data_IF_855766669348
#
_entry.id   IF_855766669348
#
_cell.length_a   1.000
_cell.length_b   1.000
_cell.length_c   1.000
_cell.angle_alpha   90.00
_cell.angle_beta   90.00
_cell.angle_gamma   90.00
#
_symmetry.space_group_name_H-M   'P 1'
#
loop_
_entity.id
_entity.type
_entity.pdbx_description
1 polymer ?
#
# COMPACT_ATOMS: atom_id res chain seq x y z
N UNK A 1 29.09 39.74 -18.64
CA UNK A 1 28.36 40.53 -17.43
C UNK A 1 27.47 41.49 -17.37
N UNK A 2 26.20 41.24 -16.86
CA UNK A 2 24.89 41.99 -17.71
C UNK A 2 25.10 43.65 -16.34
N UNK A 3 24.66 44.53 -17.11
CA UNK A 3 24.35 45.85 -16.20
C UNK A 3 23.19 46.00 -15.48
N UNK A 4 23.34 45.65 -14.00
CA UNK A 4 21.81 45.96 -13.64
C UNK A 4 21.79 47.40 -13.93
N UNK A 5 20.30 48.11 -14.03
CA UNK A 5 19.65 49.14 -14.32
C UNK A 5 19.21 49.45 -12.63
N UNK A 6 19.19 50.30 -12.28
CA UNK A 6 18.99 50.70 -10.78
C UNK A 6 17.62 51.49 -11.00
N UNK A 7 17.06 51.20 -10.56
CA UNK A 7 15.25 51.84 -10.17
C UNK A 7 15.38 53.08 -9.65
N UNK A 8 14.79 54.30 -10.51
CA UNK A 8 15.00 55.75 -9.65
C UNK A 8 14.10 55.82 -8.56
N UNK A 9 14.01 56.62 -7.73
CA UNK A 9 12.83 56.59 -6.82
C UNK A 9 11.77 57.82 -6.81
N UNK A 10 10.73 57.55 -6.83
CA UNK A 10 9.69 58.28 -7.24
C UNK A 10 9.99 59.80 -6.62
N UNK A 11 9.46 60.81 -7.67
CA UNK A 11 9.51 62.37 -7.27
C UNK A 11 8.45 62.99 -6.39
N UNK A 12 9.01 63.15 -5.15
CA UNK A 12 7.57 63.77 -4.47
C UNK A 12 6.79 65.14 -5.05
N UNK A 13 7.42 65.43 -5.71
CA UNK A 13 7.22 66.89 -6.14
C UNK A 13 5.47 66.76 -7.32
N UNK A 14 4.62 66.02 -6.95
CA UNK A 14 2.99 65.73 -7.08
C UNK A 14 2.06 65.85 -6.11
N UNK A 15 2.83 66.47 -4.80
CA UNK A 15 1.47 67.15 -4.17
C UNK A 15 1.71 68.27 -3.39
N UNK A 16 1.34 69.36 -5.00
CA UNK A 16 1.27 70.32 -4.03
C UNK A 16 -0.50 71.00 -4.98
N UNK A 17 -1.70 71.55 -3.35
CA UNK A 17 -2.49 71.78 -3.25
C UNK A 17 -2.76 72.67 -4.12
N UNK A 18 -3.54 72.36 -5.42
CA UNK A 18 -4.25 73.78 -6.24
C UNK A 18 -4.29 74.87 -5.40
N UNK A 19 -4.53 75.72 -5.73
CA UNK A 19 -4.74 77.16 -5.30
C UNK A 19 -6.48 77.53 -5.19
N UNK A 20 -6.72 77.57 -4.14
CA UNK A 20 -8.08 77.93 -3.93
C UNK A 20 -8.68 79.21 -4.79
N UNK A 21 -9.59 78.91 -5.34
CA UNK A 21 -10.89 79.72 -5.74
C UNK A 21 -11.78 80.04 -4.93
N UNK A 22 -12.46 80.96 -3.84
CA UNK A 22 -13.15 81.37 -3.81
C UNK A 22 -14.56 81.45 -4.19
N UNK A 23 -15.58 80.71 -4.66
CA UNK A 23 -16.81 80.77 -4.72
C UNK A 23 -17.71 81.02 -3.32
N UNK A 24 -18.16 82.51 -3.66
CA UNK A 24 -19.29 82.70 -2.34
C UNK A 24 -20.91 82.33 -3.01
N UNK A 25 -21.57 81.30 -2.28
CA UNK A 25 -22.65 81.83 -1.85
C UNK A 25 -23.19 80.24 -1.41
N UNK A 26 -24.47 79.86 -0.98
CA UNK A 26 -24.54 79.84 0.82
C UNK A 26 -24.69 78.00 1.33
N UNK A 27 -24.88 77.93 2.62
CA UNK A 27 -24.72 76.78 3.20
C UNK A 27 -26.12 75.76 3.23
N UNK A 28 -26.40 74.88 2.27
CA UNK A 28 -27.76 74.03 2.90
C UNK A 28 -26.97 72.30 2.60
N UNK A 29 -27.23 72.11 3.94
CA UNK A 29 -28.11 70.36 3.81
C UNK A 29 -27.11 69.03 3.08
N UNK A 30 -26.63 68.86 4.04
CA UNK A 30 -26.28 66.87 3.96
C UNK A 30 -25.49 66.83 2.54
N UNK A 31 -24.58 66.04 2.70
CA UNK A 31 -23.51 65.27 1.87
C UNK A 31 -24.63 63.85 1.68
N UNK A 32 -25.49 64.43 0.71
CA UNK A 32 -25.91 63.23 0.14
C UNK A 32 -24.86 62.56 -0.53
N UNK A 33 -24.44 61.51 -0.31
CA UNK A 33 -23.47 60.24 -1.10
C UNK A 33 -24.80 60.39 -2.57
N UNK A 34 -24.03 60.45 -3.74
CA UNK A 34 -24.86 60.06 -4.59
C UNK A 34 -25.21 59.05 -4.72
N UNK A 35 -26.41 58.59 -5.28
CA UNK A 35 -26.58 56.93 -4.47
C UNK A 35 -26.22 56.03 -5.81
N UNK A 36 -25.63 56.25 -7.00
CA UNK A 36 -25.00 56.02 -7.72
C UNK A 36 -23.51 55.82 -7.20
N UNK A 37 -23.12 56.12 -6.66
CA UNK A 37 -21.60 56.33 -6.30
C UNK A 37 -21.49 55.06 -4.87
N UNK A 38 -22.75 54.88 -3.90
CA UNK A 38 -22.93 53.59 -3.17
C UNK A 38 -23.48 52.34 -3.85
N UNK A 39 -24.37 52.43 -5.02
CA UNK A 39 -24.10 50.98 -5.74
C UNK A 39 -23.15 50.69 -6.53
N UNK A 40 -21.83 52.01 -6.74
CA UNK A 40 -20.86 51.19 -7.49
C UNK A 40 -19.86 50.77 -6.50
N UNK A 41 -20.15 51.13 -5.19
CA UNK A 41 -19.34 50.63 -3.91
C UNK A 41 -19.43 49.53 -3.39
N UNK A 42 -20.80 49.07 -3.33
CA UNK A 42 -21.54 47.91 -3.15
C UNK A 42 -21.23 46.73 -4.30
N UNK A 43 -21.26 47.07 -5.49
CA UNK A 43 -21.23 46.21 -6.51
C UNK A 43 -19.89 45.61 -6.46
N UNK A 44 -18.89 47.01 -6.52
CA UNK A 44 -17.55 46.62 -6.06
C UNK A 44 -16.87 45.45 -4.83
N UNK A 45 -17.75 45.78 -3.84
CA UNK A 45 -17.58 45.69 -2.72
C UNK A 45 -18.27 43.57 -2.95
N UNK A 46 -18.86 43.45 -3.14
CA UNK A 46 -20.01 42.48 -3.79
C UNK A 46 -18.87 41.43 -4.63
N UNK A 47 -18.08 42.34 -5.86
CA UNK A 47 -17.37 41.54 -6.52
C UNK A 47 -16.25 41.13 -5.82
N UNK A 48 -15.34 41.79 -5.30
CA UNK A 48 -14.34 42.00 -4.35
C UNK A 48 -14.20 40.31 -3.60
N UNK A 49 -15.29 40.39 -2.96
CA UNK A 49 -15.50 39.09 -1.77
C UNK A 49 -16.03 38.29 -2.54
N UNK A 50 -16.60 37.74 -3.45
CA UNK A 50 -16.83 36.90 -4.75
C UNK A 50 -15.83 36.56 -5.60
N UNK A 51 -14.95 37.26 -5.98
CA UNK A 51 -13.28 36.72 -6.45
C UNK A 51 -12.98 36.23 -5.51
N UNK A 52 -12.49 36.75 -3.88
CA UNK A 52 -12.01 36.53 -3.48
C UNK A 52 -12.38 35.01 -2.69
N UNK A 53 -13.64 34.60 -2.14
CA UNK A 53 -13.98 33.46 -2.12
C UNK A 53 -13.94 32.88 -3.28
N UNK A 54 -14.02 32.65 -4.89
CA UNK A 54 -13.53 31.52 -5.70
C UNK A 54 -12.42 31.66 -5.43
N UNK A 55 -11.16 32.42 -4.98
CA UNK A 55 -9.94 32.28 -5.45
C UNK A 55 -9.23 31.37 -3.79
N UNK A 56 -10.17 31.87 -2.41
CA UNK A 56 -10.27 31.21 -1.58
C UNK A 56 -10.42 29.22 -1.86
N UNK A 57 -12.21 29.15 -2.73
CA UNK A 57 -12.06 27.51 -3.10
C UNK A 57 -11.30 27.27 -4.03
N UNK A 58 -10.87 27.90 -4.95
CA UNK A 58 -9.77 27.14 -6.45
C UNK A 58 -8.92 26.72 -5.49
N UNK A 59 -8.26 28.06 -4.28
CA UNK A 59 -6.57 26.78 -3.31
C UNK A 59 -7.37 25.61 -2.29
N UNK A 60 -8.56 26.02 -1.85
CA UNK A 60 -8.90 24.69 -1.65
C UNK A 60 -8.79 23.73 -1.84
N UNK A 61 -9.78 23.45 -3.21
CA UNK A 61 -9.66 22.43 -4.23
C UNK A 61 -8.73 22.00 -4.51
N UNK A 62 -7.83 23.34 -5.29
CA UNK A 62 -6.63 22.43 -5.65
C UNK A 62 -5.05 22.12 -4.51
N UNK A 63 -5.86 21.72 -3.34
CA UNK A 63 -4.54 21.78 -2.14
C UNK A 63 -3.99 22.53 -1.85
N UNK A 64 -4.07 23.67 -1.84
CA UNK A 64 -2.45 24.54 -1.91
C UNK A 64 -2.87 25.24 -0.73
N UNK A 65 -3.95 25.08 -0.02
CA UNK A 65 -4.29 25.44 1.36
C UNK A 65 -3.91 24.48 2.48
N UNK A 66 -3.73 24.88 3.74
CA UNK A 66 -2.85 24.20 4.68
C UNK A 66 -4.52 24.29 5.71
N UNK A 67 -5.21 23.06 6.00
CA UNK A 67 -6.31 23.15 6.94
C UNK A 67 -6.22 22.25 8.20
N UNK A 68 -6.57 22.98 9.48
CA UNK A 68 -6.59 22.14 10.60
C UNK A 68 -7.72 21.29 10.72
N UNK A 69 -7.34 19.83 11.14
CA UNK A 69 -8.88 18.67 11.00
C UNK A 69 -8.25 18.16 12.53
N UNK A 70 -9.66 17.85 13.24
CA UNK A 70 -9.71 17.14 14.29
C UNK A 70 -8.52 15.53 13.58
N UNK A 71 -7.90 14.92 14.70
CA UNK A 71 -7.52 14.27 15.03
C UNK A 71 -8.36 13.04 14.59
N UNK A 72 -9.58 12.61 15.66
CA UNK A 72 -10.24 11.68 15.63
C UNK A 72 -10.98 11.55 14.42
N UNK A 73 -11.12 12.46 13.20
CA UNK A 73 -11.75 12.92 11.91
C UNK A 73 -10.73 12.26 10.79
N UNK A 74 -9.79 11.04 11.47
CA UNK A 74 -8.44 10.74 10.30
C UNK A 74 -8.23 9.55 10.55
N UNK A 75 -8.60 8.63 8.94
CA UNK A 75 -8.72 7.33 8.90
C UNK A 75 -7.15 6.66 8.66
N UNK A 76 -6.03 6.52 9.66
CA UNK A 76 -4.53 6.29 9.76
C UNK A 76 -4.37 4.98 8.59
N UNK A 77 -5.74 4.33 8.25
CA UNK A 77 -5.63 2.96 7.25
C UNK A 77 -5.97 3.24 6.37
N UNK A 78 -6.12 4.66 5.89
CA UNK A 78 -6.62 4.81 4.52
C UNK A 78 -5.66 4.18 3.50
N UNK A 79 -4.45 4.59 3.70
CA UNK A 79 -3.57 4.08 2.73
C UNK A 79 -2.62 2.76 3.89
N UNK A 80 -2.74 1.96 3.19
CA UNK A 80 -1.63 0.55 3.88
C UNK A 80 -0.48 1.15 3.92
N UNK A 81 -0.22 1.70 4.42
CA UNK A 81 1.29 1.71 5.19
C UNK A 81 2.33 0.53 6.14
N UNK A 82 3.27 0.27 5.49
CA UNK A 82 3.91 -0.56 6.25
C UNK A 82 4.46 0.06 7.53
N UNK A 83 4.31 -0.73 8.59
CA UNK A 83 4.80 -0.45 9.65
C UNK A 83 6.45 -1.19 9.82
N UNK A 84 7.17 -0.26 9.32
CA UNK A 84 8.59 -0.54 9.73
C UNK A 84 8.35 0.39 10.90
N UNK A 85 9.08 -0.63 11.94
CA UNK A 85 9.28 -0.23 13.11
C UNK A 85 9.81 0.89 13.10
N UNK A 86 9.79 1.63 13.45
CA UNK A 86 10.24 3.15 13.53
C UNK A 86 11.07 3.00 14.75
N UNK A 87 12.35 3.15 14.74
CA UNK A 87 13.04 3.41 15.89
C UNK A 87 12.40 4.55 17.26
N UNK A 88 12.65 3.64 18.50
CA UNK A 88 11.91 4.75 19.31
C UNK A 88 12.27 5.25 19.49
N UNK A 89 13.43 5.56 19.60
CA UNK A 89 14.47 7.51 19.54
C UNK A 89 14.01 8.08 18.68
N UNK A 90 14.17 7.60 17.60
CA UNK A 90 13.59 8.85 16.57
C UNK A 90 11.88 9.51 16.59
N UNK A 91 10.94 8.12 17.06
CA UNK A 91 10.10 8.75 17.37
C UNK A 91 9.97 9.65 18.49
N UNK A 92 10.79 9.46 19.53
CA UNK A 92 10.45 10.21 20.86
C UNK A 92 10.99 11.74 20.22
N UNK A 93 12.26 11.46 20.00
CA UNK A 93 12.61 12.75 19.24
C UNK A 93 11.66 13.91 18.42
N UNK A 94 10.80 13.25 17.48
CA UNK A 94 9.70 14.19 16.67
C UNK A 94 8.93 14.49 17.68
N UNK A 95 8.49 13.59 18.34
CA UNK A 95 7.08 14.04 19.42
C UNK A 95 7.90 15.54 20.84
N UNK A 96 9.27 15.19 20.66
CA UNK A 96 9.77 16.49 21.45
C UNK A 96 9.69 17.71 20.74
N UNK A 97 10.27 17.39 19.52
CA UNK A 97 10.45 18.85 18.51
C UNK A 97 8.94 19.27 18.52
N UNK A 98 8.05 18.28 18.00
CA UNK A 98 6.53 18.80 18.10
C UNK A 98 6.05 19.67 19.15
N UNK A 99 6.15 18.99 20.46
CA UNK A 99 5.67 19.17 21.50
C UNK A 99 6.12 21.06 21.77
N UNK A 100 7.62 20.94 21.61
CA UNK A 100 8.51 22.25 21.97
C UNK A 100 7.93 22.99 20.34
N UNK A 101 7.75 23.02 19.57
CA UNK A 101 7.78 24.17 18.13
C UNK A 101 6.13 23.82 17.36
N UNK A 102 5.45 22.97 17.74
CA UNK A 102 4.55 22.67 16.51
C UNK A 102 4.18 21.89 15.71
N UNK A 103 3.61 21.67 15.02
CA UNK A 103 3.65 20.88 13.63
C UNK A 103 4.20 22.08 12.50
N UNK A 104 5.60 21.72 11.70
CA UNK A 104 5.64 22.61 10.88
C UNK A 104 5.55 22.05 9.47
N UNK A 105 5.65 20.65 8.95
CA UNK A 105 5.16 20.43 7.83
C UNK A 105 4.22 19.72 7.99
N UNK A 106 2.79 20.11 7.19
CA UNK A 106 1.41 19.18 6.95
C UNK A 106 1.58 18.22 6.74
N UNK A 107 0.69 17.32 7.12
CA UNK A 107 0.40 16.10 6.72
C UNK A 107 -0.43 16.06 5.46
N UNK A 108 -0.67 15.18 4.58
CA UNK A 108 -1.51 14.93 3.03
C UNK A 108 -2.38 14.19 3.37
N UNK A 109 -3.79 14.58 3.51
CA UNK A 109 -4.87 14.01 3.44
C UNK A 109 -5.65 13.75 2.34
N UNK A 110 -6.41 13.21 1.99
CA UNK A 110 -7.87 13.27 1.15
C UNK A 110 -9.27 13.24 1.63
N UNK A 111 -9.81 14.06 1.27
CA UNK A 111 -11.59 13.83 1.87
C UNK A 111 -11.96 12.89 1.31
N UNK A 112 -12.99 12.51 2.33
CA UNK A 112 -14.03 10.75 1.62
C UNK A 112 -15.16 10.95 1.56
N UNK A 113 -15.67 12.77 1.93
CA UNK A 113 -16.93 13.17 1.87
C UNK A 113 -17.80 13.02 2.99
N UNK A 114 -18.71 13.71 2.97
CA UNK A 114 -19.27 13.78 4.15
C UNK A 114 -20.07 12.80 4.85
N UNK A 115 -20.18 11.87 4.01
CA UNK A 115 -20.73 10.59 4.44
C UNK A 115 -20.01 9.42 5.47
N UNK A 116 -18.64 9.69 5.29
CA UNK A 116 -17.38 9.07 5.86
C UNK A 116 -17.36 9.29 7.01
N UNK A 117 -16.90 8.07 7.86
CA UNK A 117 -16.42 8.40 9.30
C UNK A 117 -15.47 7.08 9.59
N UNK A 118 -14.09 7.50 9.40
CA UNK A 118 -13.61 9.25 9.30
C UNK A 118 -13.71 9.64 8.28
N UNK A 119 -13.88 11.10 8.28
CA UNK A 119 -13.84 12.07 6.95
C UNK A 119 -12.47 11.77 6.17
N UNK A 120 -11.69 11.71 6.99
CA UNK A 120 -10.42 12.06 6.45
C UNK A 120 -9.55 10.72 6.17
N UNK A 121 -8.57 10.40 4.94
CA UNK A 121 -8.00 9.61 4.32
C UNK A 121 -6.19 9.69 5.10
N UNK A 122 -5.72 9.36 5.76
CA UNK A 122 -4.00 9.77 5.80
C UNK A 122 -3.65 9.66 4.63
N UNK A 123 -2.66 9.87 3.53
CA UNK A 123 -2.24 9.61 2.95
C UNK A 123 -0.57 10.06 2.76
N UNK A 124 0.00 11.54 3.94
CA UNK A 124 1.35 11.27 4.07
C UNK A 124 1.65 11.43 5.31
N UNK A 125 3.26 11.79 5.96
CA UNK A 125 2.81 12.07 7.38
C UNK A 125 2.37 10.95 8.52
N UNK A 126 2.80 9.89 8.55
CA UNK A 126 2.29 8.99 9.65
C UNK A 126 2.94 9.29 10.93
N UNK A 127 4.23 9.36 10.74
CA UNK A 127 4.63 9.41 11.94
C UNK A 127 4.53 10.77 12.77
N UNK A 128 4.12 11.49 12.17
CA UNK A 128 3.61 13.29 12.52
C UNK A 128 2.20 12.70 13.23
N UNK A 129 1.38 12.50 12.79
CA UNK A 129 0.19 11.92 13.29
C UNK A 129 0.18 11.55 14.29
N UNK A 130 0.96 9.80 14.63
CA UNK A 130 1.27 8.96 15.37
C UNK A 130 2.02 9.97 17.09
N UNK A 131 2.94 10.88 17.09
CA UNK A 131 3.71 11.59 17.93
C UNK A 131 2.41 12.74 18.06
N UNK A 132 1.52 13.48 17.47
CA UNK A 132 0.40 13.99 17.60
C UNK A 132 -0.70 13.49 18.65
N UNK A 133 -0.69 11.98 18.72
CA UNK A 133 -1.88 11.16 19.36
C UNK A 133 -1.12 11.11 20.40
N UNK A 134 -0.21 10.84 20.43
CA UNK A 134 0.80 11.20 21.75
C UNK A 134 0.43 12.22 22.30
N UNK A 135 0.99 12.96 22.00
CA UNK A 135 0.52 14.46 22.64
C UNK A 135 -0.31 14.76 23.05
N UNK A 136 -1.16 14.43 22.81
CA UNK A 136 -3.00 14.50 22.72
C UNK A 136 -3.26 13.98 24.16
N UNK A 137 -2.95 12.42 24.42
CA UNK A 137 -2.88 11.96 25.63
C UNK A 137 -2.64 12.91 26.70
N UNK A 138 -1.18 13.78 26.19
CA UNK A 138 -0.99 14.60 27.52
C UNK A 138 -1.40 15.48 28.02
N UNK A 139 -1.82 16.36 26.55
CA UNK A 139 -2.95 17.43 26.63
C UNK A 139 -3.75 17.81 25.44
N UNK A 140 -4.66 17.23 25.35
CA UNK A 140 -6.20 17.15 24.02
C UNK A 140 -6.31 18.37 23.88
N UNK A 141 -6.33 19.81 24.66
CA UNK A 141 -6.49 20.99 24.25
C UNK A 141 -5.41 21.35 23.21
N UNK A 142 -4.19 21.04 23.18
CA UNK A 142 -3.05 21.87 22.51
C UNK A 142 -3.18 21.00 21.01
N UNK A 143 -3.23 19.61 21.30
CA UNK A 143 -2.97 18.79 20.25
C UNK A 143 -3.86 17.63 19.60
N UNK A 144 -5.28 18.69 19.86
CA UNK A 144 -6.53 18.07 19.20
C UNK A 144 -6.69 17.79 18.14
N UNK A 145 -5.61 18.68 17.12
CA UNK A 145 -5.79 19.06 15.24
C UNK A 145 -4.74 18.80 14.85
N UNK A 146 -4.69 18.31 13.58
CA UNK A 146 -3.65 18.24 12.80
C UNK A 146 -3.46 19.08 11.98
N UNK A 147 -2.43 19.58 11.31
CA UNK A 147 -2.83 20.63 9.99
C UNK A 147 -2.17 19.44 8.80
N UNK A 148 -2.83 19.78 8.07
CA UNK A 148 -3.06 18.53 6.17
C UNK A 148 -3.26 19.64 4.90
N UNK A 149 -2.55 19.18 4.20
CA UNK A 149 -3.12 19.43 2.74
C UNK A 149 -3.94 18.59 1.84
N UNK A 150 -5.28 18.97 1.84
CA UNK A 150 -6.40 18.34 0.99
C UNK A 150 -5.76 18.07 -0.30
N UNK A 151 -5.88 16.58 -0.58
CA UNK A 151 -5.79 16.43 -2.23
C UNK A 151 -7.12 15.86 -2.66
N UNK A 152 -7.35 16.08 -4.12
CA UNK A 152 -8.15 15.83 -4.79
C UNK A 152 -8.03 14.12 -4.59
N UNK A 153 -9.62 13.57 -4.71
CA UNK A 153 -9.62 11.89 -4.87
C UNK A 153 -8.84 11.76 -6.18
N UNK A 154 -8.48 12.57 -7.77
CA UNK A 154 -8.52 12.51 -8.57
C UNK A 154 -6.46 12.62 -8.74
N UNK A 155 -6.35 13.01 -7.20
CA UNK A 155 -4.29 12.91 -7.30
C UNK A 155 -4.80 11.64 -6.30
N UNK A 156 -5.47 11.29 -6.15
CA UNK A 156 -5.40 9.98 -4.69
C UNK A 156 -4.40 9.21 -5.59
N UNK A 157 -4.79 8.93 -6.70
CA UNK A 157 -3.97 7.38 -7.45
C UNK A 157 -2.28 8.06 -7.89
N UNK A 158 -2.45 9.21 -7.94
CA UNK A 158 -0.44 9.96 -7.85
C UNK A 158 -0.30 9.81 -6.55
N UNK A 159 -0.80 10.03 -5.51
CA UNK A 159 -0.69 9.58 -3.90
C UNK A 159 0.17 8.46 -3.82
N UNK A 160 -0.87 7.42 -4.41
CA UNK A 160 -0.64 5.82 -4.69
C UNK A 160 0.89 5.57 -5.14
N UNK A 161 1.14 6.45 -6.62
CA UNK A 161 2.35 6.63 -7.22
C UNK A 161 3.12 6.99 -6.32
N UNK A 162 3.59 8.06 -5.84
CA UNK A 162 3.99 8.52 -5.24
C UNK A 162 4.58 7.72 -3.73
N UNK A 163 4.17 7.07 -3.45
CA UNK A 163 4.26 6.82 -2.43
C UNK A 163 4.79 4.96 -3.03
N UNK A 164 4.28 4.39 -3.68
CA UNK A 164 5.36 3.07 -4.59
C UNK A 164 6.44 3.51 -4.67
N UNK A 165 6.70 4.57 -5.55
CA UNK A 165 7.71 4.80 -6.20
C UNK A 165 8.93 5.51 -4.88
N UNK A 166 8.89 6.19 -3.88
CA UNK A 166 9.14 6.42 -2.85
C UNK A 166 10.00 4.63 -1.79
N UNK A 167 8.53 3.99 -2.01
CA UNK A 167 9.03 2.63 -1.07
C UNK A 167 9.77 1.46 -2.15
N UNK A 168 9.95 1.78 -3.08
CA UNK A 168 10.52 1.25 -4.32
C UNK A 168 12.16 0.97 -4.50
N UNK A 169 12.23 2.87 -4.10
CA UNK A 169 13.36 3.26 -3.94
C UNK A 169 14.74 3.20 -2.62
N UNK A 170 13.67 2.90 -1.51
CA UNK A 170 13.94 3.11 -0.43
C UNK A 170 14.26 1.38 0.41
N UNK A 171 13.66 0.80 0.15
CA UNK A 171 13.35 -0.94 0.55
C UNK A 171 12.74 -2.10 0.08
N UNK A 172 12.05 -1.91 -1.34
CA UNK A 172 11.09 -2.22 -1.73
C UNK A 172 10.21 -2.86 -1.24
N UNK A 173 8.83 -2.89 -1.69
CA UNK A 173 7.78 -3.32 -1.53
C UNK A 173 7.72 -5.13 -1.78
N UNK A 174 7.17 -6.10 -1.13
CA UNK A 174 6.85 -7.29 -1.52
C UNK A 174 5.86 -7.20 -2.48
N UNK A 175 5.63 -8.64 -3.11
CA UNK A 175 4.49 -9.13 -3.50
C UNK A 175 3.16 -8.94 -3.27
N UNK A 176 3.08 -9.27 -2.28
CA UNK A 176 1.95 -9.24 -1.38
C UNK A 176 1.45 -7.32 -1.26
N UNK A 177 2.71 -6.92 -0.79
CA UNK A 177 1.85 -5.42 -0.53
C UNK A 177 1.61 -4.86 -1.60
N UNK A 178 2.38 -4.96 -2.51
CA UNK A 178 2.10 -4.67 -3.92
C UNK A 178 0.64 -4.63 -4.59
N UNK A 179 0.19 -6.35 -4.46
CA UNK A 179 -0.93 -6.43 -5.09
C UNK A 179 -2.28 -5.96 -3.96
N UNK A 180 -1.73 -5.85 -2.42
CA UNK A 180 -2.46 -5.33 -1.38
C UNK A 180 -2.81 -3.38 -1.84
N UNK A 181 -1.70 -3.23 -2.19
CA UNK A 181 -2.20 -1.74 -2.55
C UNK A 181 -2.76 -1.53 -4.16
N UNK A 182 -2.37 -2.18 -4.92
CA UNK A 182 -3.50 -2.40 -6.42
C UNK A 182 -4.90 -2.44 -5.89
N UNK A 183 -5.71 -3.47 -5.45
CA UNK A 183 -6.94 -3.84 -4.67
C UNK A 183 -7.12 -2.49 -3.60
N UNK A 184 -6.32 -2.02 -3.03
CA UNK A 184 -7.04 -0.95 -1.98
C UNK A 184 -7.36 0.14 -2.90
N UNK A 185 -6.42 0.37 -4.03
CA UNK A 185 -6.72 1.60 -5.04
C UNK A 185 -7.70 1.45 -5.55
N UNK A 186 -8.15 0.38 -6.21
CA UNK A 186 -9.63 0.05 -6.68
C UNK A 186 -10.72 0.25 -5.87
N UNK A 187 -10.79 -0.65 -4.52
CA UNK A 187 -11.84 -0.11 -3.52
C UNK A 187 -12.03 1.49 -3.20
N UNK A 188 -10.84 1.79 -3.06
CA UNK A 188 -11.42 3.63 -2.81
C UNK A 188 -11.57 4.32 -4.44
N UNK A 189 -11.52 3.59 -5.59
CA UNK A 189 -12.37 4.28 -6.63
C UNK A 189 -10.93 5.42 -7.09
N UNK A 190 -9.67 4.99 -6.63
CA UNK A 190 -8.77 5.74 -7.69
C UNK A 190 -8.52 4.89 -8.97
N UNK A 191 -8.67 3.88 -9.15
CA UNK A 191 -8.96 3.11 -10.02
C UNK A 191 -9.75 2.72 -10.24
N UNK A 192 -10.38 2.28 -11.88
CA UNK A 192 -11.70 1.87 -12.51
C UNK A 192 -11.83 0.30 -12.01
N UNK A 193 -10.95 -0.44 -12.12
CA UNK A 193 -10.60 -2.07 -12.10
C UNK A 193 -9.10 -2.61 -12.18
N UNK A 194 -8.52 -3.47 -11.50
CA UNK A 194 -7.89 -4.15 -11.30
C UNK A 194 -6.46 -4.00 -12.36
N UNK A 195 -7.51 -4.15 -13.62
CA UNK A 195 -6.07 -3.88 -14.69
C UNK A 195 -5.71 -2.53 -14.99
N UNK A 196 -6.29 -1.58 -14.64
CA UNK A 196 -5.75 -0.09 -15.02
C UNK A 196 -4.75 0.09 -13.51
N UNK A 197 -5.31 -0.82 -12.43
CA UNK A 197 -4.73 -0.01 -11.19
C UNK A 197 -3.10 -0.99 -11.65
N UNK A 198 -2.84 -1.87 -12.00
CA UNK A 198 -1.85 -2.45 -12.04
C UNK A 198 -0.90 -1.86 -13.30
N UNK A 199 -1.34 -1.56 -14.24
CA UNK A 199 -0.57 -1.10 -15.63
C UNK A 199 0.00 0.66 -15.08
N UNK A 200 -1.13 1.36 -14.20
CA UNK A 200 -0.83 2.86 -13.45
C UNK A 200 0.27 2.50 -12.81
N UNK A 201 -0.09 1.99 -11.68
CA UNK A 201 0.93 1.73 -10.48
C UNK A 201 2.02 0.94 -10.70
N UNK A 202 1.68 0.31 -11.57
CA UNK A 202 3.52 -0.31 -12.14
C UNK A 202 3.66 -0.03 -13.17
N UNK A 203 3.31 1.36 -13.62
CA UNK A 203 3.77 1.55 -15.06
C UNK A 203 5.21 0.62 -15.63
N UNK A 204 6.40 1.15 -14.78
CA UNK A 204 7.66 0.86 -14.81
C UNK A 204 8.29 -0.28 -15.10
N UNK A 205 7.00 -1.18 -13.88
CA UNK A 205 7.48 -2.67 -14.32
C UNK A 205 7.09 -3.20 -15.46
N UNK A 206 8.01 -5.01 -15.25
CA UNK A 206 7.85 -5.77 -16.44
C UNK A 206 7.05 -6.67 -16.75
N UNK A 207 6.34 -6.57 -17.69
CA UNK A 207 5.09 -7.49 -17.49
C UNK A 207 4.92 -8.60 -17.09
N UNK A 208 6.14 -9.82 -16.76
CA UNK A 208 6.27 -10.73 -15.81
C UNK A 208 6.45 -10.11 -14.41
N UNK A 209 6.63 -9.19 -14.26
CA UNK A 209 6.52 -8.32 -12.37
C UNK A 209 5.18 -7.99 -12.75
N UNK A 210 4.01 -7.84 -13.50
CA UNK A 210 2.95 -7.25 -13.09
C UNK A 210 2.21 -8.13 -13.01
N UNK A 211 2.29 -9.46 -14.08
CA UNK A 211 2.11 -10.60 -13.93
C UNK A 211 1.90 -11.55 -12.43
N UNK A 212 2.98 -11.60 -11.93
CA UNK A 212 3.30 -11.86 -10.23
C UNK A 212 2.26 -11.36 -9.42
N UNK A 213 2.41 -9.82 -9.50
CA UNK A 213 1.64 -8.94 -8.55
C UNK A 213 0.19 -9.35 -8.77
N UNK A 214 -0.85 -9.52 -9.92
CA UNK A 214 -1.89 -9.90 -10.30
C UNK A 214 -2.33 -11.01 -9.44
N UNK A 215 -1.56 -11.73 -9.24
CA UNK A 215 -1.23 -13.29 -9.04
C UNK A 215 -1.54 -13.67 -7.19
N UNK A 216 -0.49 -12.49 -6.51
CA UNK A 216 -1.18 -12.44 -5.67
C UNK A 216 -1.94 -11.43 -5.21
N UNK A 217 -2.95 -11.40 -5.82
CA UNK A 217 -4.08 -10.33 -5.69
C UNK A 217 -5.18 -11.78 -5.07
N UNK A 218 -5.17 -12.77 -5.56
CA UNK A 218 -5.98 -13.76 -4.65
C UNK A 218 -5.71 -14.03 -3.30
N UNK A 219 -4.27 -13.97 -3.23
CA UNK A 219 -3.63 -14.40 -1.51
C UNK A 219 -4.00 -13.44 -0.53
N UNK A 220 -4.15 -11.93 -1.00
CA UNK A 220 -4.64 -10.85 -0.61
C UNK A 220 -5.96 -10.54 -0.17
N UNK A 221 -6.99 -11.28 -1.40
CA UNK A 221 -8.24 -11.13 -0.90
C UNK A 221 -8.59 -12.40 0.09
N UNK A 222 -8.61 -13.54 -0.31
CA UNK A 222 -8.31 -14.38 0.86
C UNK A 222 -7.63 -14.82 1.67
N UNK A 223 -6.59 -13.69 2.54
CA UNK A 223 -5.82 -14.38 3.23
C UNK A 223 -5.49 -12.71 3.93
N UNK A 224 -5.98 -11.30 3.45
CA UNK A 224 -5.57 -10.12 4.09
C UNK A 224 -5.93 -9.97 5.70
N UNK A 225 -5.83 -9.54 6.44
CA UNK A 225 -5.75 -9.46 8.02
C UNK A 225 -5.82 -10.83 8.58
N UNK A 226 -5.74 -11.98 8.12
CA UNK A 226 -5.59 -13.10 8.88
C UNK A 226 -4.30 -13.98 8.96
N UNK A 227 -2.88 -13.48 8.09
CA UNK A 227 -1.43 -13.28 8.12
C UNK A 227 -0.67 -12.53 9.02
N UNK A 228 -0.10 -12.49 10.11
CA UNK A 228 1.02 -12.15 11.18
C UNK A 228 2.22 -11.42 10.19
N UNK A 229 2.65 -12.24 9.30
CA UNK A 229 3.67 -12.35 8.30
C UNK A 229 3.49 -11.99 7.30
N UNK A 230 2.62 -11.12 6.21
CA UNK A 230 2.66 -11.09 5.01
C UNK A 230 3.53 -11.02 3.82
N UNK A 231 4.46 -10.08 4.76
CA UNK A 231 5.51 -9.19 3.86
C UNK A 231 6.28 -10.32 3.70
N UNK A 232 6.62 -11.52 4.51
CA UNK A 232 7.66 -12.48 4.66
C UNK A 232 7.60 -13.29 3.59
N UNK A 233 6.12 -13.42 3.24
CA UNK A 233 5.93 -14.49 2.16
C UNK A 233 6.76 -14.55 0.75
N UNK A 234 7.49 -14.97 0.39
CA UNK A 234 8.55 -14.87 -0.98
C UNK A 234 7.75 -15.25 -1.96
N UNK A 235 8.28 -15.13 -3.33
CA UNK A 235 7.69 -15.03 -4.70
C UNK A 235 7.14 -16.54 -4.77
N UNK A 236 7.84 -17.28 -4.76
CA UNK A 236 8.06 -18.51 -4.78
C UNK A 236 6.17 -19.32 -3.90
N UNK A 237 6.41 -19.16 -3.02
CA UNK A 237 5.51 -19.38 -2.07
C UNK A 237 4.10 -18.93 -2.03
N UNK A 238 4.10 -17.62 -2.56
CA UNK A 238 3.09 -16.31 -2.70
C UNK A 238 2.12 -17.23 -3.98
N UNK A 239 3.08 -17.05 -5.14
CA UNK A 239 2.67 -17.78 -6.16
C UNK A 239 2.18 -19.46 -6.45
N UNK A 240 2.56 -20.02 -5.20
CA UNK A 240 1.97 -21.86 -5.17
C UNK A 240 0.87 -21.50 -3.95
N UNK A 241 0.77 -20.48 -2.86
CA UNK A 241 -0.58 -20.26 -2.54
C UNK A 241 -1.85 -19.40 -3.52
N UNK A 242 -1.42 -18.77 -4.35
CA UNK A 242 -2.56 -18.19 -5.26
C UNK A 242 -3.03 -19.14 -6.63
N UNK A 243 -2.75 -20.08 -6.93
CA UNK A 243 -2.55 -21.50 -7.65
C UNK A 243 -3.57 -22.09 -6.76
N UNK A 244 -3.29 -22.57 -5.70
CA UNK A 244 -4.28 -23.10 -4.05
C UNK A 244 -5.31 -22.85 -3.63
N UNK A 245 -5.55 -21.73 -3.51
CA UNK A 245 -6.39 -20.65 -3.46
C UNK A 245 -7.80 -20.74 -4.49
N UNK A 246 -6.63 -20.75 -5.67
CA UNK A 246 -7.80 -21.02 -6.83
C UNK A 246 -8.63 -22.25 -7.77
N UNK A 247 -7.15 -22.78 -6.97
CA UNK A 247 -8.06 -24.63 -7.11
C UNK A 247 -8.86 -24.74 -5.91
N UNK A 248 -8.64 -24.71 -4.77
CA UNK A 248 -9.55 -25.09 -3.27
C UNK A 248 -9.97 -24.00 -3.08
N UNK A 249 -11.21 -23.60 -3.21
CA UNK A 249 -12.27 -22.47 -2.17
C UNK A 249 -12.05 -22.54 -0.65
N UNK A 250 -11.95 -23.92 -0.15
CA UNK A 250 -11.65 -24.25 1.03
C UNK A 250 -10.54 -23.81 1.81
N UNK A 251 -9.45 -23.69 1.33
CA UNK A 251 -8.06 -23.47 1.40
C UNK A 251 -7.74 -22.43 2.10
N UNK A 252 -8.79 -21.14 1.68
CA UNK A 252 -8.78 -19.88 2.75
C UNK A 252 -9.56 -19.92 4.11
N UNK A 253 -10.10 -20.79 4.45
CA UNK A 253 -10.80 -21.23 5.73
C UNK A 253 -9.60 -22.22 6.12
N UNK A 254 -9.46 -23.15 6.17
CA UNK A 254 -8.33 -24.00 6.84
C UNK A 254 -6.44 -23.00 6.93
N UNK A 255 -6.08 -22.29 6.27
CA UNK A 255 -5.51 -21.32 6.46
C UNK A 255 -5.45 -20.76 7.52
N UNK A 256 -6.98 -20.02 7.60
CA UNK A 256 -6.91 -18.68 8.42
C UNK A 256 -6.91 -19.44 9.77
N UNK A 257 -7.73 -20.42 9.90
CA UNK A 257 -7.90 -20.96 11.29
C UNK A 257 -6.45 -21.71 11.74
N UNK A 258 -6.00 -22.40 11.37
CA UNK A 258 -4.40 -22.72 11.29
C UNK A 258 -3.85 -21.30 12.00
N UNK A 259 -3.50 -20.62 11.06
CA UNK A 259 -2.61 -19.38 10.93
C UNK A 259 -3.18 -18.57 12.84
N UNK A 260 -4.33 -19.03 12.73
CA UNK A 260 -5.27 -17.96 14.14
C UNK A 260 -4.89 -19.24 15.29
N UNK A 261 -4.88 -20.22 15.17
CA UNK A 261 -4.77 -21.41 16.00
C UNK A 261 -2.96 -21.43 16.47
N UNK A 262 -2.70 -22.11 15.43
CA UNK A 262 -0.66 -21.79 15.47
C UNK A 262 -0.27 -20.80 16.18
N UNK A 263 -0.71 -19.35 16.26
CA UNK A 263 -0.36 -18.05 16.79
C UNK A 263 1.22 -18.15 16.35
N UNK A 264 1.99 -17.88 15.41
CA UNK A 264 3.29 -17.75 15.00
C UNK A 264 3.88 -16.82 15.66
N UNK A 265 4.84 -17.42 15.93
CA UNK A 265 5.94 -16.09 16.94
C UNK A 265 6.49 -15.32 16.15
N UNK A 266 6.97 -15.80 15.00
CA UNK A 266 7.91 -15.61 13.64
C UNK A 266 7.34 -15.76 12.32
N UNK A 267 8.09 -15.28 11.05
CA UNK A 267 7.59 -15.53 9.67
C UNK A 267 8.18 -16.80 9.32
N UNK A 268 9.00 -17.41 10.21
CA UNK A 268 9.40 -18.97 9.65
C UNK A 268 8.34 -19.62 10.08
N UNK A 269 8.06 -19.68 11.22
CA UNK A 269 6.69 -20.49 11.92
C UNK A 269 5.63 -19.90 11.16
N UNK A 270 5.34 -19.14 10.81
CA UNK A 270 3.81 -18.75 9.62
C UNK A 270 3.96 -19.53 8.35
N UNK A 271 5.13 -19.46 7.46
CA UNK A 271 5.47 -19.94 6.74
C UNK A 271 5.59 -21.26 6.79
N UNK A 272 5.74 -22.35 7.77
CA UNK A 272 5.88 -23.62 7.97
C UNK A 272 4.25 -24.17 7.98
N UNK A 273 3.78 -23.53 8.77
CA UNK A 273 1.96 -23.56 8.54
C UNK A 273 1.32 -23.45 7.82
N UNK A 274 1.98 -22.45 6.77
CA UNK A 274 1.53 -22.61 5.31
C UNK A 274 1.88 -24.12 4.43
N UNK A 275 2.64 -23.89 4.48
CA UNK A 275 3.43 -25.14 3.80
C UNK A 275 2.93 -26.27 3.74
N UNK A 276 2.77 -26.64 5.20
CA UNK A 276 2.16 -27.76 5.70
C UNK A 276 0.59 -27.63 5.52
N UNK A 277 -0.20 -27.03 4.98
CA UNK A 277 -1.45 -26.62 4.33
C UNK A 277 -1.40 -26.78 2.66
N UNK A 278 -0.42 -26.57 2.07
CA UNK A 278 -0.25 -26.50 0.50
C UNK A 278 -0.36 -27.70 0.13
N UNK A 279 1.12 -28.51 0.94
CA UNK A 279 1.08 -29.64 1.17
C UNK A 279 0.25 -30.60 2.09
N UNK A 280 -1.07 -30.99 1.77
CA UNK A 280 -1.18 -32.00 3.14
C UNK A 280 -0.30 -33.09 3.31
N UNK A 281 -0.23 -33.33 4.56
CA UNK A 281 0.59 -34.38 4.71
C UNK A 281 0.18 -35.44 4.08
N UNK A 282 1.20 -36.00 2.77
CA UNK A 282 0.90 -37.54 2.62
C UNK A 282 0.72 -38.09 3.63
N UNK A 283 -0.55 -38.88 4.17
CA UNK A 283 -0.68 -39.54 4.86
C UNK A 283 0.68 -40.71 5.52
N UNK A 284 0.96 -40.89 6.64
CA UNK A 284 2.20 -40.66 6.76
C UNK A 284 2.58 -42.20 5.98
N UNK A 285 2.82 -41.99 4.93
CA UNK A 285 3.20 -43.72 4.60
C UNK A 285 3.57 -44.59 5.10
N UNK A 286 3.18 -45.01 6.18
CA UNK A 286 3.43 -46.11 6.78
C UNK A 286 4.59 -46.64 5.95
N UNK A 287 5.72 -46.72 6.57
CA UNK A 287 7.01 -47.00 5.76
C UNK A 287 7.06 -48.64 4.89
N UNK A 288 6.99 -47.70 3.72
CA UNK A 288 6.32 -48.50 2.52
C UNK A 288 7.54 -49.88 2.82
N UNK A 289 7.20 -50.82 3.60
CA UNK A 289 8.04 -51.73 3.87
C UNK A 289 7.65 -52.13 2.04
N UNK A 290 9.41 -52.45 1.40
CA UNK A 290 9.32 -53.07 0.15
C UNK A 290 8.32 -53.72 -0.01
N UNK A 291 7.70 -53.85 -1.23
CA UNK A 291 6.60 -54.66 -1.43
C UNK A 291 7.02 -56.21 -1.48
N UNK A 292 6.06 -56.70 -0.16
CA UNK A 292 6.36 -58.09 -0.12
C UNK A 292 6.57 -58.63 -1.38
N UNK A 293 6.93 -59.52 -1.76
CA UNK A 293 7.35 -60.47 -2.61
C UNK A 293 6.07 -61.09 -2.80
N UNK A 294 5.45 -61.64 -3.52
CA UNK A 294 4.34 -62.63 -4.16
C UNK A 294 4.77 -63.92 -3.38
N UNK A 295 4.02 -64.33 -2.37
CA UNK A 295 4.47 -65.56 -1.74
C UNK A 295 3.91 -66.57 -2.82
N UNK A 296 4.86 -67.33 -2.95
CA UNK A 296 4.74 -68.56 -3.78
C UNK A 296 5.31 -68.83 -5.59
N UNK A 297 5.91 -67.60 -5.81
CA UNK A 297 7.06 -67.88 -7.16
C UNK A 297 8.11 -68.91 -6.88
N UNK A 298 8.88 -69.67 -7.08
CA UNK A 298 9.77 -70.67 -6.29
C UNK A 298 11.33 -69.82 -6.92
N UNK A 299 11.31 -69.12 -7.78
CA UNK A 299 12.47 -68.14 -8.44
C UNK A 299 11.74 -66.22 -8.45
N UNK A 300 12.67 -65.93 -7.87
CA UNK A 300 12.52 -64.56 -8.21
C UNK A 300 13.54 -63.57 -8.39
N UNK A 301 13.17 -63.10 -9.33
CA UNK A 301 14.16 -62.16 -9.88
C UNK A 301 14.29 -60.24 -9.81
N UNK A 302 15.59 -60.28 -9.38
CA UNK A 302 15.82 -58.78 -9.25
C UNK A 302 16.77 -58.39 -9.64
N UNK A 303 16.81 -56.84 -10.38
CA UNK A 303 17.56 -56.27 -11.16
C UNK A 303 18.70 -55.54 -10.38
N UNK A 304 20.16 -55.95 -10.44
CA UNK A 304 21.05 -55.05 -9.54
C UNK A 304 22.29 -54.08 -10.94
N UNK A 305 21.32 -53.08 -11.30
CA UNK A 305 22.03 -52.05 -12.14
C UNK A 305 21.64 -52.47 -13.59
N UNK A 306 21.95 -51.52 -14.51
CA UNK A 306 21.44 -51.13 -15.86
C UNK A 306 22.25 -53.07 -16.63
N UNK A 307 23.13 -53.87 -16.22
CA UNK A 307 23.04 -55.10 -17.04
C UNK A 307 22.75 -56.30 -15.68
N UNK A 308 22.79 -56.05 -14.66
CA UNK A 308 22.99 -57.33 -13.88
C UNK A 308 21.52 -57.74 -13.30
N UNK A 309 21.23 -59.44 -13.02
CA UNK A 309 19.85 -60.07 -12.76
C UNK A 309 20.89 -60.91 -11.74
N UNK A 310 20.01 -60.87 -10.49
CA UNK A 310 19.81 -61.44 -9.60
C UNK A 310 18.91 -62.56 -9.66
N UNK A 311 19.38 -64.19 -9.29
CA UNK A 311 18.13 -64.61 -9.54
C UNK A 311 18.43 -65.48 -7.78
N UNK A 312 17.36 -65.32 -7.05
CA UNK A 312 16.67 -65.99 -5.98
C UNK A 312 15.89 -66.87 -5.49
N UNK A 313 15.69 -67.78 -4.59
CA UNK A 313 14.41 -68.27 -4.33
C UNK A 313 14.53 -69.73 -4.23
N UNK A 314 13.74 -70.80 -3.71
CA UNK A 314 13.55 -71.94 -3.35
C UNK A 314 14.29 -73.33 -4.81
N UNK A 315 13.64 -72.79 -5.49
CA UNK A 315 13.65 -73.25 -6.86
C UNK A 315 14.70 -72.74 -7.88
N UNK A 316 15.60 -72.37 -7.37
CA UNK A 316 16.87 -71.92 -8.16
C UNK A 316 17.56 -73.39 -7.99
N UNK A 317 17.74 -74.58 -8.00
CA UNK A 317 18.46 -75.70 -7.72
C UNK A 317 19.22 -75.64 -9.13
N UNK A 318 20.24 -77.05 -8.88
CA UNK A 318 21.61 -77.24 -9.62
C UNK A 318 20.36 -77.63 -11.15
N UNK A 319 19.49 -78.01 -11.12
CA UNK A 319 18.75 -78.49 -12.22
C UNK A 319 18.13 -76.95 -13.80
N UNK A 320 17.78 -76.05 -12.75
CA UNK A 320 17.17 -75.00 -13.15
C UNK A 320 18.36 -74.26 -13.37
N UNK A 321 19.42 -73.91 -12.70
CA UNK A 321 20.71 -72.96 -13.79
C UNK A 321 21.20 -73.75 -14.55
N UNK A 322 20.92 -75.30 -15.02
CA UNK A 322 21.56 -75.99 -16.25
C UNK A 322 20.70 -75.87 -17.21
N UNK A 323 19.32 -76.04 -16.96
CA UNK A 323 18.12 -75.07 -17.89
C UNK A 323 18.53 -73.85 -18.48
N UNK A 324 18.85 -72.83 -17.06
CA UNK A 324 18.57 -71.48 -17.69
C UNK A 324 20.12 -71.36 -18.78
N UNK A 325 21.37 -71.57 -18.07
CA UNK A 325 22.50 -71.90 -19.35
C UNK A 325 22.11 -72.45 -20.29
N UNK A 326 21.78 -73.92 -20.26
CA UNK A 326 21.53 -74.06 -21.79
C UNK A 326 20.61 -73.20 -22.61
N UNK A 327 19.31 -72.37 -22.35
CA UNK A 327 18.69 -71.39 -22.47
C UNK A 327 19.69 -70.26 -23.47
N UNK A 328 20.20 -69.92 -22.37
CA UNK A 328 21.25 -68.05 -22.68
C UNK A 328 21.66 -69.36 -23.89
N UNK A 329 22.88 -70.37 -23.58
CA UNK A 329 23.68 -70.80 -24.68
C UNK A 329 22.61 -70.62 -26.30
N UNK A 330 21.03 -71.32 -26.04
CA UNK A 330 20.44 -71.12 -27.30
C UNK A 330 20.24 -69.63 -28.20
N UNK A 331 20.27 -68.54 -27.61
CA UNK A 331 19.66 -67.81 -27.70
C UNK A 331 21.39 -66.28 -28.37
N UNK A 332 22.64 -66.97 -27.79
CA UNK A 332 23.47 -66.47 -28.37
C UNK A 332 24.40 -66.90 -29.24
N UNK A 333 23.72 -67.64 -30.09
CA UNK A 333 24.14 -68.54 -31.27
C UNK A 333 23.13 -67.91 -32.50
#
# INVERSE_FOLDING_TARGET
MAKRRRLTPANPSFMDPAPEVKSALPPVGATMRAPIADVAREASSTAAITEMAETLRSAREGGRMVVSVPLEDIALDYLVRDRVGVPEEEQAALVDSIARRGQQTPVELVDLGEGAAPRYGLISGWRRVMALTELRRRDSAAFGEVLGLLRRPAEASQAYLAMIEENEIRVGLSYFERARIALKAVEQGAFEDLSSALSGLYENASRAKRSKIKSFTLVVQHLDGALRFPRAIGERLGLQLAQALEADPELSARLRTQVAEGDPADFEAEQTLIRAELTPPKPAKAKAETPAPKPNAPVHLRKQGAHQVLLEGRGVDAAFLADLEAWLQKRQG
#
